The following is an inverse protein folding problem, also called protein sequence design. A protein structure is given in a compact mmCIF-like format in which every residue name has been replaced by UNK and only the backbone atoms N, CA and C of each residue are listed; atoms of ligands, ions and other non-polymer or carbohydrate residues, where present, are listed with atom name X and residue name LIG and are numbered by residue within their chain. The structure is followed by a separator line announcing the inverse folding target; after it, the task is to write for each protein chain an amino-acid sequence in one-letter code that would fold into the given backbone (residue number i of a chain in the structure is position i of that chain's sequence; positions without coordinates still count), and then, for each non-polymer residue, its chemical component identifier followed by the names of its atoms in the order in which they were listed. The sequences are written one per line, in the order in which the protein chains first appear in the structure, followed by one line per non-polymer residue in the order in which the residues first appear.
data_IF_435407635541
#
_entry.id   IF_435407635541
#
_cell.length_a   1.000
_cell.length_b   1.000
_cell.length_c   1.000
_cell.angle_alpha   90.00
_cell.angle_beta   90.00
_cell.angle_gamma   90.00
#
_symmetry.space_group_name_H-M   'P 1'
#
loop_
_entity.id
_entity.type
_entity.pdbx_description
1 polymer ?
#
# COMPACT_ATOMS: atom_id res chain seq x y z
N UNK A 1 31.40 -1.92 -0.96
CA UNK A 1 30.13 -1.03 -0.23
C UNK A 1 29.56 0.01 -0.95
N UNK A 2 30.28 1.10 -0.44
CA UNK A 2 29.83 2.65 -0.83
C UNK A 2 29.79 3.14 -2.66
N UNK A 3 30.79 1.88 -3.45
CA UNK A 3 30.26 2.26 -4.90
C UNK A 3 29.22 1.60 -5.23
N UNK A 4 28.90 0.74 -4.64
CA UNK A 4 27.17 0.13 -4.84
C UNK A 4 26.42 0.51 -4.53
N UNK A 5 26.35 1.08 -3.13
CA UNK A 5 25.31 1.76 -2.50
C UNK A 5 25.08 2.97 -3.39
N UNK A 6 26.40 3.83 -3.98
CA UNK A 6 26.18 4.97 -4.36
C UNK A 6 25.63 4.71 -6.08
N UNK A 7 25.82 3.73 -6.60
CA UNK A 7 25.50 2.87 -7.71
C UNK A 7 23.99 2.98 -7.91
N UNK A 8 23.34 2.30 -6.51
CA UNK A 8 22.09 2.12 -6.54
C UNK A 8 21.11 3.77 -6.56
N UNK A 9 21.75 3.76 -5.56
CA UNK A 9 21.87 5.96 -5.67
C UNK A 9 21.05 6.40 -6.60
N UNK A 10 22.64 6.31 -7.49
CA UNK A 10 22.67 7.28 -8.92
C UNK A 10 21.49 6.48 -9.95
N UNK A 11 21.40 5.33 -9.89
CA UNK A 11 21.08 4.30 -11.43
C UNK A 11 19.34 4.37 -10.94
N UNK A 12 19.18 4.71 -9.54
CA UNK A 12 17.40 4.06 -9.20
C UNK A 12 17.10 2.80 -9.35
N UNK A 13 18.04 2.06 -9.33
CA UNK A 13 17.63 0.47 -9.90
C UNK A 13 17.38 -0.25 -8.76
N UNK A 14 16.06 -0.40 -7.78
CA UNK A 14 15.90 -1.09 -7.41
C UNK A 14 15.98 -3.22 -7.22
N UNK A 15 15.84 -2.96 -8.52
CA UNK A 15 16.25 -4.67 -8.53
C UNK A 15 17.83 -5.01 -8.03
N UNK A 16 18.43 -4.28 -7.97
CA UNK A 16 20.68 -4.41 -7.59
C UNK A 16 20.29 -3.73 -5.78
N UNK A 17 18.85 -3.43 -5.19
CA UNK A 17 19.24 -3.44 -3.60
C UNK A 17 19.19 -5.01 -3.44
N UNK A 18 19.34 -6.04 -3.95
CA UNK A 18 19.21 -7.02 -3.14
C UNK A 18 20.79 -8.08 -3.00
N UNK A 19 21.59 -7.14 -4.14
CA UNK A 19 22.94 -7.27 -3.22
C UNK A 19 23.83 -6.39 -2.33
N UNK A 20 22.98 -5.59 -2.01
CA UNK A 20 23.32 -4.80 -0.99
C UNK A 20 23.03 -6.46 0.41
N UNK A 21 22.72 -7.38 0.16
CA UNK A 21 22.44 -7.98 1.41
C UNK A 21 23.83 -8.88 1.68
N UNK A 22 24.73 -8.57 0.72
CA UNK A 22 26.62 -9.28 0.76
C UNK A 22 26.96 -8.29 1.62
N UNK A 23 26.80 -7.75 2.28
CA UNK A 23 27.59 -6.62 2.58
C UNK A 23 26.98 -7.19 4.75
N UNK A 24 28.06 -6.48 5.20
CA UNK A 24 27.93 -6.56 6.93
C UNK A 24 26.36 -5.68 7.52
N UNK A 25 25.55 -6.14 7.94
CA UNK A 25 24.57 -5.18 8.23
C UNK A 25 24.60 -4.40 8.85
N UNK A 26 25.49 -4.51 9.92
CA UNK A 26 25.79 -3.45 10.52
C UNK A 26 26.89 -2.04 10.20
N UNK A 27 27.23 -2.52 9.48
CA UNK A 27 28.75 -1.42 8.61
C UNK A 27 27.28 -0.86 7.57
N UNK A 28 26.40 -1.64 7.09
CA UNK A 28 25.67 -1.17 5.77
C UNK A 28 24.72 -0.20 6.76
N UNK A 29 24.03 -0.60 7.49
CA UNK A 29 22.96 0.43 8.06
C UNK A 29 23.57 1.59 8.81
N UNK A 30 24.82 1.65 9.23
CA UNK A 30 25.54 3.06 10.01
C UNK A 30 25.62 3.59 8.69
N UNK A 31 26.41 3.47 7.31
CA UNK A 31 26.29 3.82 6.45
C UNK A 31 25.13 4.33 6.00
N UNK A 32 23.99 3.74 5.94
CA UNK A 32 22.77 4.37 5.31
C UNK A 32 22.33 5.25 6.00
N UNK A 33 22.29 4.78 7.35
CA UNK A 33 21.91 5.88 8.31
C UNK A 33 22.91 7.20 8.35
N UNK A 34 24.16 7.49 8.08
CA UNK A 34 24.56 8.40 7.56
C UNK A 34 24.41 9.63 6.14
N UNK A 35 23.78 8.48 5.24
CA UNK A 35 23.67 9.30 4.27
C UNK A 35 22.15 9.90 4.45
N UNK A 36 21.50 9.17 5.08
CA UNK A 36 20.10 9.35 4.76
C UNK A 36 19.44 10.79 5.91
N UNK A 37 20.92 11.09 6.78
CA UNK A 37 20.88 12.44 7.20
C UNK A 37 21.44 13.44 6.75
N UNK A 38 22.17 13.31 5.25
CA UNK A 38 22.07 14.34 5.04
C UNK A 38 21.52 14.80 3.71
N UNK A 39 20.61 14.09 3.74
CA UNK A 39 19.98 14.57 2.24
C UNK A 39 18.52 14.92 2.49
N UNK A 40 18.53 15.98 2.06
CA UNK A 40 17.14 16.81 2.54
C UNK A 40 16.12 16.45 1.38
N UNK A 41 15.97 15.88 0.50
CA UNK A 41 15.47 15.60 -0.86
C UNK A 41 14.52 14.35 -0.17
N UNK A 42 12.89 15.08 -1.06
CA UNK A 42 12.35 13.22 -0.36
C UNK A 42 12.73 11.55 -1.64
N UNK A 43 12.80 12.49 -2.74
CA UNK A 43 13.59 11.49 -3.85
C UNK A 43 14.10 10.43 -2.95
N UNK A 44 15.36 11.17 -2.66
CA UNK A 44 16.94 10.46 -2.33
C UNK A 44 16.43 9.78 -1.02
N UNK A 45 15.60 10.45 0.31
CA UNK A 45 15.49 9.85 1.76
C UNK A 45 14.65 8.69 0.93
N UNK A 46 13.71 8.68 -0.33
CA UNK A 46 13.16 7.56 -0.10
C UNK A 46 14.05 6.57 -0.73
N UNK A 47 14.87 6.69 -1.20
CA UNK A 47 16.02 5.70 -2.36
C UNK A 47 16.54 4.88 -1.12
N UNK A 48 16.88 5.42 0.16
CA UNK A 48 17.85 5.29 0.97
C UNK A 48 16.90 4.70 2.23
N UNK A 49 15.38 5.21 2.40
CA UNK A 49 14.68 4.04 3.08
C UNK A 49 14.38 2.64 2.40
N UNK A 50 13.97 2.88 1.07
CA UNK A 50 14.04 1.58 0.44
C UNK A 50 14.90 0.64 0.45
N UNK A 51 16.11 0.95 0.61
CA UNK A 51 17.65 0.27 0.61
C UNK A 51 17.59 -0.48 2.15
N UNK A 52 16.74 0.43 3.08
CA UNK A 52 16.94 -0.25 4.85
C UNK A 52 15.72 -1.34 4.85
N UNK A 53 14.35 -0.30 4.27
CA UNK A 53 13.46 -1.29 4.05
C UNK A 53 13.54 -2.91 3.86
N UNK A 54 14.14 -3.04 2.74
CA UNK A 54 14.29 -4.03 1.54
C UNK A 54 15.60 -4.55 1.95
N UNK A 55 16.08 -4.31 2.33
CA UNK A 55 17.73 -5.01 2.63
C UNK A 55 17.86 -5.48 4.38
N UNK A 56 17.80 -4.78 4.90
CA UNK A 56 17.79 -4.86 6.20
C UNK A 56 16.73 -4.81 7.32
N UNK A 57 15.66 -4.55 6.53
CA UNK A 57 14.26 -5.19 7.21
C UNK A 57 13.75 -5.27 8.77
N UNK A 58 14.01 -5.99 9.53
CA UNK A 58 13.25 -6.40 10.96
C UNK A 58 14.87 -6.15 11.64
N UNK A 59 16.14 -5.60 11.00
CA UNK A 59 17.16 -5.63 11.58
C UNK A 59 17.36 -4.21 12.20
N UNK A 60 16.02 -3.53 11.63
CA UNK A 60 16.79 -2.01 12.01
C UNK A 60 14.98 -1.68 12.35
N UNK A 61 14.46 -2.22 13.41
CA UNK A 61 13.10 -2.60 13.82
C UNK A 61 13.57 -1.59 15.30
N UNK A 62 14.34 -1.51 16.18
CA UNK A 62 14.68 -0.98 17.39
C UNK A 62 14.99 0.66 16.82
N UNK A 63 15.65 0.86 15.80
CA UNK A 63 15.30 2.24 15.32
C UNK A 63 14.75 2.69 14.29
N UNK A 64 13.62 1.84 13.51
CA UNK A 64 12.36 2.36 12.97
C UNK A 64 11.35 2.80 14.35
N UNK A 65 11.65 2.05 15.62
CA UNK A 65 10.95 2.20 16.71
C UNK A 65 11.23 3.88 17.23
N UNK A 66 12.78 4.61 17.40
CA UNK A 66 13.07 5.04 17.84
C UNK A 66 12.67 6.26 17.20
N UNK A 67 12.41 6.26 15.96
CA UNK A 67 11.83 7.43 14.95
C UNK A 67 10.36 8.16 15.56
N UNK A 68 9.44 7.51 16.00
CA UNK A 68 8.16 7.58 16.49
C UNK A 68 8.03 8.08 17.76
N UNK A 69 8.88 7.72 18.42
CA UNK A 69 9.29 8.48 20.07
C UNK A 69 10.21 9.88 19.84
N UNK A 70 11.32 9.94 19.13
CA UNK A 70 11.99 11.22 18.94
C UNK A 70 11.46 12.18 17.70
N UNK A 71 10.41 11.44 16.97
CA UNK A 71 9.50 12.29 16.34
C UNK A 71 10.69 13.79 15.43
N UNK A 72 11.47 13.25 14.55
CA UNK A 72 12.62 13.82 14.01
C UNK A 72 12.40 14.54 13.09
N UNK A 73 12.21 16.01 12.65
CA UNK A 73 11.83 16.85 11.52
C UNK A 73 12.32 16.41 10.15
N UNK A 74 13.33 15.86 10.40
CA UNK A 74 13.96 15.60 9.02
C UNK A 74 13.81 14.19 8.40
N UNK A 75 12.97 13.41 8.98
CA UNK A 75 12.25 12.12 8.15
C UNK A 75 11.10 12.54 7.94
N UNK A 76 10.66 12.69 6.39
CA UNK A 76 9.08 12.57 5.94
C UNK A 76 8.46 11.30 6.98
N UNK A 77 6.83 11.99 7.08
CA UNK A 77 6.35 10.88 7.95
C UNK A 77 5.89 9.77 7.21
N UNK A 78 6.06 9.59 5.73
CA UNK A 78 5.11 8.86 4.92
C UNK A 78 6.66 8.45 5.09
N UNK A 79 7.82 7.91 4.73
CA UNK A 79 8.96 7.36 5.06
C UNK A 79 9.13 6.72 5.88
N UNK A 80 8.73 7.01 7.04
CA UNK A 80 8.39 6.96 8.29
C UNK A 80 7.57 5.19 8.24
N UNK A 81 5.87 5.86 7.88
CA UNK A 81 5.17 4.76 7.71
C UNK A 81 5.73 3.64 7.09
N UNK A 82 6.55 3.90 5.74
CA UNK A 82 7.09 2.89 4.94
C UNK A 82 8.42 1.91 5.34
N UNK A 83 9.17 2.70 6.30
CA UNK A 83 9.83 1.68 7.39
C UNK A 83 9.31 0.86 8.42
N UNK A 84 8.21 1.37 9.04
CA UNK A 84 7.59 0.95 9.68
C UNK A 84 6.60 -0.32 9.21
N UNK A 85 6.60 -0.38 8.06
CA UNK A 85 5.98 -1.60 7.28
C UNK A 85 6.62 -2.80 7.13
N UNK A 86 8.01 -2.05 6.49
CA UNK A 86 8.61 -3.00 6.19
C UNK A 86 9.83 -3.60 7.09
N UNK A 87 10.38 -2.74 8.44
CA UNK A 87 11.24 -3.15 9.10
C UNK A 87 10.65 -3.41 10.92
N UNK A 88 9.26 -3.63 11.16
CA UNK A 88 8.41 -4.14 11.93
C UNK A 88 7.68 -5.11 11.82
N UNK A 89 7.33 -5.64 12.54
CA UNK A 89 5.62 -6.73 12.86
C UNK A 89 4.92 -6.09 12.50
N UNK A 90 3.52 -6.48 11.71
CA UNK A 90 2.50 -6.05 11.53
C UNK A 90 1.41 -5.62 12.35
N UNK A 91 1.42 -5.98 13.33
CA UNK A 91 0.66 -5.74 14.02
C UNK A 91 1.11 -4.59 15.22
N UNK A 92 2.13 -4.53 15.61
CA UNK A 92 2.99 -3.21 15.97
C UNK A 92 2.85 -1.75 15.24
N UNK A 93 3.15 -2.77 13.79
CA UNK A 93 3.65 -1.04 12.79
C UNK A 93 2.23 -0.73 12.57
N UNK A 94 1.25 -1.63 12.01
CA UNK A 94 -0.33 -0.90 12.00
C UNK A 94 -0.79 0.05 13.21
N UNK A 95 -0.46 -0.79 14.00
CA UNK A 95 -0.85 0.16 15.19
C UNK A 95 -0.11 1.85 15.68
N UNK A 96 1.23 1.79 15.29
CA UNK A 96 1.90 3.26 15.83
C UNK A 96 1.24 3.72 14.21
N UNK A 97 0.93 3.33 13.11
CA UNK A 97 -0.19 4.01 12.25
C UNK A 97 -1.02 4.55 12.33
N UNK A 98 -2.30 3.80 12.89
CA UNK A 98 -3.27 4.07 12.63
C UNK A 98 -3.13 5.50 14.07
N UNK A 99 -2.56 5.14 15.43
CA UNK A 99 -2.62 5.93 16.08
C UNK A 99 -2.07 7.53 15.28
N UNK A 100 -0.70 7.64 14.80
CA UNK A 100 -0.96 8.51 14.16
C UNK A 100 -1.88 9.32 13.23
N UNK A 101 -2.40 8.55 12.60
CA UNK A 101 -3.12 8.95 11.57
C UNK A 101 -4.59 10.25 12.47
N UNK A 102 -5.09 8.96 13.11
CA UNK A 102 -6.38 9.03 14.28
C UNK A 102 -5.36 10.43 15.21
N UNK A 103 -4.72 10.52 15.87
CA UNK A 103 -4.03 11.75 16.37
C UNK A 103 -4.18 12.88 15.62
N UNK A 104 -4.58 12.72 14.41
CA UNK A 104 -4.39 14.52 13.51
C UNK A 104 -5.44 14.94 13.88
N UNK A 105 -5.73 16.21 14.21
CA UNK A 105 -7.08 16.72 13.84
C UNK A 105 -7.65 17.50 12.81
N UNK A 106 -7.12 16.66 11.64
CA UNK A 106 -7.27 16.98 10.74
C UNK A 106 -7.95 16.19 9.47
N UNK A 107 -8.59 16.36 8.57
CA UNK A 107 -9.28 14.89 7.85
C UNK A 107 -8.08 14.16 7.08
N UNK A 108 -8.31 12.94 7.34
CA UNK A 108 -6.99 12.32 6.18
C UNK A 108 -7.90 12.02 5.08
N UNK A 109 -7.36 12.36 4.12
CA UNK A 109 -7.23 12.14 2.59
C UNK A 109 -7.00 10.94 2.17
N UNK A 110 -7.18 10.10 0.88
CA UNK A 110 -7.28 9.29 0.55
C UNK A 110 -5.46 8.54 0.22
N UNK A 111 -5.09 9.95 -0.39
CA UNK A 111 -3.74 10.10 -1.08
C UNK A 111 -2.53 9.36 0.34
N UNK A 112 -3.17 10.26 1.49
CA UNK A 112 -2.49 10.63 2.69
C UNK A 112 -2.46 9.23 3.66
N UNK A 113 -4.03 8.44 3.47
CA UNK A 113 -3.86 6.98 3.84
C UNK A 113 -3.07 6.25 3.11
N UNK A 114 -3.36 6.03 1.83
CA UNK A 114 -2.60 5.51 0.98
C UNK A 114 -0.77 5.46 1.11
N UNK A 115 -0.02 7.07 0.97
CA UNK A 115 1.36 6.79 1.53
C UNK A 115 1.33 6.10 2.74
N UNK A 116 0.47 6.25 4.05
CA UNK A 116 1.14 5.77 5.36
C UNK A 116 0.62 4.05 5.07
N UNK A 117 -0.75 3.70 4.64
CA UNK A 117 -0.83 2.23 4.99
C UNK A 117 -0.67 1.40 3.79
N UNK A 118 -0.22 2.01 2.67
CA UNK A 118 -0.44 0.87 1.74
C UNK A 118 0.27 -0.08 1.48
N UNK A 119 1.85 -0.08 2.38
CA UNK A 119 2.88 -0.81 2.30
C UNK A 119 2.83 -1.82 2.85
N UNK A 120 1.63 -1.90 3.82
CA UNK A 120 1.19 -3.11 5.10
C UNK A 120 0.71 -4.13 4.48
N UNK A 121 -0.12 -3.83 3.41
CA UNK A 121 -0.72 -5.26 2.49
C UNK A 121 -1.55 -5.85 3.22
N UNK A 122 -2.19 -5.37 4.43
CA UNK A 122 -3.06 -5.72 5.30
C UNK A 122 -4.31 -5.51 5.59
N UNK A 123 -5.62 -6.59 5.50
CA UNK A 123 -6.81 -6.39 5.47
C UNK A 123 -7.30 -5.95 6.84
N UNK A 124 -6.96 -5.75 7.65
CA UNK A 124 -6.73 -4.61 8.88
C UNK A 124 -7.15 -3.48 8.22
N UNK A 125 -6.14 -3.31 7.64
CA UNK A 125 -6.01 -1.40 6.84
C UNK A 125 -7.90 -1.54 6.03
N UNK A 126 -8.41 -2.48 5.42
CA UNK A 126 -9.43 -2.60 5.43
C UNK A 126 -10.62 -2.09 6.03
N UNK A 127 -10.59 -2.83 7.48
CA UNK A 127 -11.13 -2.94 8.88
C UNK A 127 -11.05 -1.32 9.51
N UNK A 128 -9.99 -0.99 9.13
CA UNK A 128 -9.47 1.00 9.84
C UNK A 128 -10.78 1.88 8.39
N UNK A 129 -10.45 1.29 7.21
CA UNK A 129 -10.90 2.24 6.09
C UNK A 129 -12.37 2.67 6.30
N UNK A 130 -12.90 1.57 6.74
CA UNK A 130 -14.77 1.38 6.93
C UNK A 130 -14.97 2.56 7.45
N UNK A 131 -14.52 3.29 8.38
CA UNK A 131 -14.76 4.41 9.66
C UNK A 131 -14.34 5.90 9.08
N UNK A 132 -13.19 5.88 7.62
CA UNK A 132 -12.06 6.67 7.40
C UNK A 132 -12.58 6.89 5.80
N UNK A 133 -13.15 6.20 5.55
CA UNK A 133 -13.22 6.44 3.54
C UNK A 133 -14.03 7.44 3.41
N UNK A 134 -13.79 8.08 2.19
CA UNK A 134 -14.85 9.32 1.51
C UNK A 134 -14.67 9.66 0.66
N UNK A 135 -15.19 10.38 -0.15
CA UNK A 135 -15.47 10.49 -1.48
C UNK A 135 -14.25 11.87 -1.77
N UNK A 136 -14.14 12.34 -2.19
CA UNK A 136 -13.80 10.76 -3.75
C UNK A 136 -12.62 9.96 -3.24
N UNK A 137 -13.49 8.66 -3.86
CA UNK A 137 -13.11 7.52 -3.87
C UNK A 137 -11.90 7.03 -4.46
N UNK A 138 -11.47 7.73 -5.70
CA UNK A 138 -10.19 7.31 -6.51
C UNK A 138 -9.34 8.46 -6.40
N UNK A 139 -9.00 9.21 -5.33
CA UNK A 139 -7.76 9.91 -4.64
C UNK A 139 -7.77 8.90 -3.82
N UNK A 140 -7.10 7.79 -4.05
CA UNK A 140 -6.42 6.93 -3.03
C UNK A 140 -6.92 5.94 -2.43
N UNK A 141 -8.34 5.84 -2.08
CA UNK A 141 -9.14 5.38 -1.32
C UNK A 141 -8.80 3.59 -1.99
N UNK A 142 -9.61 3.81 -3.62
CA UNK A 142 -10.06 2.72 -3.80
C UNK A 142 -8.06 1.71 -4.23
N UNK A 143 -7.46 2.60 -4.35
CA UNK A 143 -5.98 1.69 -4.79
C UNK A 143 -5.51 1.21 -3.20
N UNK A 144 -5.95 2.19 -1.82
CA UNK A 144 -5.49 1.58 -0.56
C UNK A 144 -6.34 0.15 -0.64
N UNK A 145 -7.46 0.18 -0.67
CA UNK A 145 -8.42 -1.02 -0.87
C UNK A 145 -7.86 -2.01 -1.57
N UNK A 146 -7.04 -2.20 -2.67
CA UNK A 146 -6.82 -2.79 -3.53
C UNK A 146 -5.64 -3.26 -2.83
N UNK A 147 -4.22 -2.09 -2.32
CA UNK A 147 -2.87 -3.09 -2.20
C UNK A 147 -3.44 -3.73 -0.15
N UNK A 148 -4.32 -3.73 0.14
CA UNK A 148 -4.52 -4.16 1.56
C UNK A 148 -5.41 -5.58 1.20
N UNK A 149 -4.81 -6.31 0.50
CA UNK A 149 -5.26 -7.98 0.32
C UNK A 149 -6.49 -8.24 0.88
N UNK A 150 -7.89 -6.94 -0.57
CA UNK A 150 -8.92 -7.86 -0.02
C UNK A 150 -9.72 -9.49 -0.15
N UNK A 151 -10.58 -9.71 0.67
CA UNK A 151 -11.01 -10.88 0.29
C UNK A 151 -12.53 -10.63 -0.52
N UNK A 152 -12.76 -12.15 -1.14
CA UNK A 152 -14.65 -12.40 -1.30
C UNK A 152 -15.16 -11.60 -0.48
N UNK A 153 -15.32 -11.98 0.97
CA UNK A 153 -15.87 -11.30 1.91
C UNK A 153 -15.95 -10.35 2.24
N UNK A 154 -15.02 -9.97 1.91
CA UNK A 154 -14.57 -7.92 1.79
C UNK A 154 -15.28 -7.40 0.59
N UNK A 155 -15.59 -8.06 -0.18
CA UNK A 155 -16.22 -7.49 -1.79
C UNK A 155 -17.66 -7.14 -1.17
N UNK A 156 -18.17 -8.37 -0.92
CA UNK A 156 -19.74 -8.64 -0.76
C UNK A 156 -20.33 -7.77 0.87
N UNK A 157 -19.15 -7.85 1.69
CA UNK A 157 -19.73 -6.61 2.96
C UNK A 157 -19.57 -5.33 1.99
N UNK A 158 -18.48 -4.65 1.83
CA UNK A 158 -17.69 -3.34 1.50
C UNK A 158 -19.11 -2.92 0.72
N UNK A 159 -19.66 -3.94 -0.59
CA UNK A 159 -20.68 -3.47 -1.29
C UNK A 159 -22.28 -3.45 -0.44
N UNK A 160 -22.47 -3.57 0.79
CA UNK A 160 -23.59 -3.72 1.42
C UNK A 160 -24.09 -2.58 2.57
N UNK A 161 -22.59 -1.69 2.15
CA UNK A 161 -22.51 -0.81 3.28
C UNK A 161 -22.95 0.48 2.14
N UNK A 162 -22.37 1.89 3.17
CA UNK A 162 -22.70 3.13 2.24
C UNK A 162 -22.12 3.18 0.82
N UNK A 163 -22.44 4.21 -0.09
CA UNK A 163 -22.19 4.47 -1.41
C UNK A 163 -20.97 4.36 -1.41
N UNK A 164 -19.97 4.96 -0.50
CA UNK A 164 -18.97 5.72 -0.68
C UNK A 164 -18.08 4.26 -0.67
N UNK A 165 -18.69 2.97 0.10
CA UNK A 165 -17.84 1.88 0.31
C UNK A 165 -17.91 1.19 -0.76
N UNK A 166 -18.95 0.64 -1.61
CA UNK A 166 -19.74 0.57 -2.97
C UNK A 166 -18.54 0.70 -4.24
N UNK A 167 -18.63 2.30 -4.00
CA UNK A 167 -17.82 2.66 -4.89
C UNK A 167 -16.68 2.67 -5.16
N UNK A 168 -15.66 2.63 -3.83
CA UNK A 168 -14.23 2.32 -3.84
C UNK A 168 -14.07 0.81 -4.13
N UNK A 169 -15.14 -0.15 -3.68
CA UNK A 169 -15.09 -1.70 -4.49
C UNK A 169 -15.37 -1.47 -6.08
N UNK A 170 -15.85 -0.57 -6.53
CA UNK A 170 -15.80 -0.82 -7.83
C UNK A 170 -14.67 -0.43 -8.68
N UNK A 171 -13.70 0.56 -8.26
CA UNK A 171 -12.88 1.42 -8.60
C UNK A 171 -11.69 0.70 -7.96
N UNK A 172 -11.70 0.06 -6.75
CA UNK A 172 -10.39 -1.02 -7.16
C UNK A 172 -10.47 -2.93 -7.75
N UNK A 173 -11.72 -3.06 -8.37
CA UNK A 173 -11.77 -3.96 -9.05
C UNK A 173 -11.49 -3.98 -10.44
N UNK A 174 -11.38 -2.41 -11.06
CA UNK A 174 -11.32 -1.98 -12.15
C UNK A 174 -9.66 -1.88 -12.37
N UNK A 175 -8.82 -1.42 -11.24
CA UNK A 175 -7.97 -1.15 -10.86
C UNK A 175 -7.03 -2.49 -10.92
N UNK A 176 -7.47 -3.35 -10.25
CA UNK A 176 -7.08 -5.22 -10.27
C UNK A 176 -7.32 -5.60 -11.22
N UNK A 177 -8.31 -5.56 -12.18
CA UNK A 177 -7.86 -5.75 -13.43
C UNK A 177 -7.01 -5.38 -14.63
N UNK A 178 -7.09 -4.09 -14.63
CA UNK A 178 -5.84 -3.55 -15.29
C UNK A 178 -4.37 -3.51 -14.73
N UNK A 179 -4.23 -3.07 -13.33
CA UNK A 179 -2.51 -4.13 -12.87
C UNK A 179 -2.33 -5.60 -13.15
N UNK A 180 -2.90 -6.46 -13.08
CA UNK A 180 -3.44 -8.18 -13.65
C UNK A 180 -2.72 -7.78 -14.94
N UNK A 181 -3.49 -7.30 -15.53
CA UNK A 181 -3.33 -7.09 -17.53
C UNK A 181 -1.65 -6.53 -17.62
N UNK A 182 -1.93 -5.68 -17.23
CA UNK A 182 -0.48 -4.70 -17.53
C UNK A 182 1.23 -5.12 -16.81
N UNK A 183 0.74 -6.16 -15.46
CA UNK A 183 2.00 -6.42 -15.01
C UNK A 183 2.35 -8.43 -14.96
N UNK A 184 3.05 -8.50 -15.06
CA UNK A 184 3.50 -10.00 -15.00
C UNK A 184 3.98 -10.20 -13.54
N UNK A 185 4.21 -9.56 -12.64
CA UNK A 185 4.61 -9.56 -11.27
C UNK A 185 3.21 -8.94 -10.27
N UNK A 186 2.33 -8.61 -10.75
CA UNK A 186 1.01 -8.93 -9.84
C UNK A 186 0.94 -9.69 -8.96
N UNK A 187 1.10 -10.01 -8.35
CA UNK A 187 0.34 -11.51 -7.35
C UNK A 187 -0.60 -11.84 -6.51
N UNK A 188 -1.29 -10.56 -6.85
CA UNK A 188 -2.49 -10.04 -5.49
C UNK A 188 -3.34 -11.38 -5.78
N UNK A 189 -3.84 -12.55 -4.97
CA UNK A 189 -5.08 -13.35 -4.96
C UNK A 189 -5.65 -12.97 -4.42
N UNK A 190 -7.64 -12.91 -4.67
CA UNK A 190 -8.23 -12.43 -3.80
C UNK A 190 -8.35 -13.86 -3.13
N UNK A 191 -8.59 -14.01 -1.99
CA UNK A 191 -8.44 -15.39 -1.18
C UNK A 191 -10.30 -15.18 -0.81
N UNK A 192 -10.86 -16.52 -0.92
CA UNK A 192 -12.07 -17.02 -0.82
C UNK A 192 -12.97 -17.06 -2.11
N UNK A 193 -12.60 -16.45 -3.47
CA UNK A 193 -12.96 -16.55 -4.74
C UNK A 193 -13.84 -17.57 -5.06
N UNK A 194 -15.00 -17.18 -5.84
CA UNK A 194 -16.40 -18.05 -5.35
C UNK A 194 -16.00 -18.39 -7.57
N UNK A 195 -17.05 -19.35 -7.77
CA UNK A 195 -17.08 -19.52 -8.92
C UNK A 195 -17.39 -18.49 -10.12
N UNK A 196 -16.39 -18.55 -11.10
CA UNK A 196 -16.58 -17.54 -12.14
C UNK A 196 -18.27 -17.55 -12.54
N UNK A 197 -19.25 -18.20 -12.50
CA UNK A 197 -20.10 -17.54 -12.86
C UNK A 197 -21.12 -16.97 -11.45
N UNK A 198 -20.58 -16.98 -10.12
CA UNK A 198 -21.06 -16.52 -8.84
C UNK A 198 -20.55 -15.32 -8.82
N UNK A 199 -19.40 -14.64 -9.66
CA UNK A 199 -18.63 -13.66 -9.30
C UNK A 199 -19.28 -12.78 -10.77
N UNK A 200 -19.88 -13.23 -11.73
CA UNK A 200 -20.53 -13.12 -12.64
C UNK A 200 -21.48 -12.14 -12.24
N UNK A 201 -22.74 -13.08 -11.61
CA UNK A 201 -23.95 -12.88 -11.08
C UNK A 201 -23.99 -11.90 -10.20
N UNK A 202 -22.89 -11.61 -9.21
CA UNK A 202 -22.85 -10.43 -8.68
C UNK A 202 -22.69 -9.19 -9.30
N UNK A 203 -21.40 -9.20 -9.54
CA UNK A 203 -21.06 -7.84 -10.54
C UNK A 203 -22.07 -7.65 -11.90
N UNK A 204 -22.94 -8.15 -11.88
CA UNK A 204 -24.31 -8.12 -12.96
C UNK A 204 -25.11 -7.44 -12.16
N UNK A 205 -25.36 -7.57 -10.73
CA UNK A 205 -26.49 -7.30 -9.40
C UNK A 205 -25.92 -6.05 -9.18
N UNK A 206 -24.36 -5.93 -9.11
CA UNK A 206 -24.01 -4.82 -9.04
C UNK A 206 -24.16 -3.55 -9.74
N UNK A 207 -23.66 -3.81 -11.23
CA UNK A 207 -24.00 -2.96 -12.14
C UNK A 207 -25.33 -2.31 -12.16
N UNK A 208 -26.69 -3.17 -11.87
CA UNK A 208 -27.89 -3.02 -12.02
C UNK A 208 -28.14 -1.60 -11.30
N UNK A 209 -27.53 -1.96 -9.69
CA UNK A 209 -28.06 -0.87 -8.60
C UNK A 209 -27.01 0.42 -8.76
N UNK A 210 -26.34 0.70 -10.18
CA UNK A 210 -25.29 1.77 -10.07
C UNK A 210 -26.49 2.91 -11.11
N UNK A 211 -26.59 3.66 -11.30
CA UNK A 211 -27.35 4.96 -12.19
C UNK A 211 -26.46 5.48 -13.25
N UNK A 212 -24.99 5.61 -12.49
CA UNK A 212 -23.92 6.80 -12.73
C UNK A 212 -22.89 5.97 -13.69
N UNK A 213 -22.46 6.25 -15.44
CA UNK A 213 -21.91 5.97 -16.43
C UNK A 213 -20.56 5.62 -15.67
N UNK A 214 -19.97 6.52 -15.10
CA UNK A 214 -18.55 6.32 -14.37
C UNK A 214 -18.65 5.00 -13.35
N UNK A 215 -19.56 4.37 -12.81
CA UNK A 215 -19.61 3.29 -12.36
C UNK A 215 -20.23 2.42 -12.89
N UNK A 216 -20.90 2.62 -13.76
CA UNK A 216 -21.24 1.08 -14.95
C UNK A 216 -20.03 0.59 -15.62
N UNK A 217 -19.50 1.52 -16.13
CA UNK A 217 -18.02 1.27 -17.25
C UNK A 217 -17.11 0.86 -16.68
N UNK A 218 -16.52 0.89 -14.91
CA UNK A 218 -15.91 -0.01 -14.62
C UNK A 218 -16.37 -1.03 -14.23
N UNK A 219 -17.51 -1.62 -13.94
CA UNK A 219 -18.48 -2.87 -13.54
C UNK A 219 -17.94 -3.83 -14.81
N UNK A 220 -18.49 -3.51 -16.37
CA UNK A 220 -18.65 -3.82 -17.21
C UNK A 220 -17.19 -3.84 -17.68
N UNK A 221 -16.73 -3.43 -17.55
CA UNK A 221 -14.83 -3.49 -17.93
C UNK A 221 -14.25 -4.55 -16.85
N UNK A 222 -14.92 -5.09 -15.85
CA UNK A 222 -14.29 -6.11 -15.31
C UNK A 222 -14.87 -7.24 -15.08
N UNK A 223 -16.34 -7.48 -15.78
CA UNK A 223 -17.08 -8.30 -16.38
C UNK A 223 -16.51 -8.78 -18.04
N UNK A 224 -15.45 -8.10 -18.69
CA UNK A 224 -14.90 -8.67 -19.98
C UNK A 224 -13.83 -8.88 -19.79
N UNK A 225 -13.48 -8.65 -18.96
CA UNK A 225 -11.86 -9.28 -18.36
C UNK A 225 -12.23 -10.35 -17.03
N UNK A 226 -12.80 -11.03 -17.02
CA UNK A 226 -13.25 -11.66 -15.68
C UNK A 226 -12.48 -13.24 -15.56
N UNK A 227 -11.82 -13.75 -16.96
CA UNK A 227 -10.83 -14.60 -16.58
C UNK A 227 -9.74 -14.31 -16.28
N UNK A 228 -9.45 -12.93 -16.00
CA UNK A 228 -8.39 -12.19 -14.91
C UNK A 228 -8.05 -13.08 -13.35
N UNK A 229 -8.89 -13.48 -13.14
CA UNK A 229 -9.51 -14.04 -11.84
C UNK A 229 -8.85 -14.78 -11.15
N UNK A 230 -9.18 -16.10 -12.46
CA UNK A 230 -8.89 -17.28 -12.83
C UNK A 230 -7.86 -17.87 -13.21
#
# INVERSE_FOLDING_TARGET
MEQLAAFVVYREKLETITLLQRFDRNELFQFLLKELYKEVAFKDQKLICGMIGRVLGLYAETWVSSIWEDKPDHIDTRLRSYLTAMCTSKDKGLLLVFNFLESSNKKITGYEALSHLGDFHSRDVISWMENDVKFPVTEGWDELFLRSNFSWDDLKRWTSLEEKHEVTVIHALEKYVHEKSANNEFSYVISGLPSKSELIDFLVELRKRQVLKKRILPIENVIQNIDIFY
#
